data_IF_114674900111
#
_entry.id   IF_114674900111
#
_cell.length_a   1.000
_cell.length_b   1.000
_cell.length_c   1.000
_cell.angle_alpha   90.00
_cell.angle_beta   90.00
_cell.angle_gamma   90.00
#
_symmetry.space_group_name_H-M   'P 1'
#
loop_
_entity.id
_entity.type
_entity.pdbx_description
1 polymer ?
#
# COMPACT_ATOMS: atom_id res chain seq x y z
N UNK A 1 -20.97 -90.09 -11.46
CA UNK A 1 -20.65 -88.90 -10.77
C UNK A 1 -19.57 -88.03 -11.44
N UNK A 2 -20.43 -86.64 -11.86
CA UNK A 2 -19.00 -85.76 -13.01
C UNK A 2 -19.38 -84.63 -11.62
N UNK A 3 -18.03 -83.74 -11.30
CA UNK A 3 -18.34 -82.85 -10.05
C UNK A 3 -18.24 -81.45 -11.09
N UNK A 4 -19.13 -80.80 -11.05
CA UNK A 4 -18.96 -79.35 -12.26
C UNK A 4 -18.54 -78.65 -11.45
N UNK A 5 -17.45 -77.93 -12.16
CA UNK A 5 -16.47 -77.04 -11.80
C UNK A 5 -17.14 -75.44 -11.78
N UNK A 6 -17.33 -74.72 -10.50
CA UNK A 6 -17.77 -73.30 -10.58
C UNK A 6 -16.76 -72.77 -10.67
N UNK A 7 -16.49 -72.13 -11.77
CA UNK A 7 -15.60 -70.96 -12.10
C UNK A 7 -16.23 -69.88 -11.72
N UNK A 8 -15.54 -69.75 -9.92
CA UNK A 8 -16.21 -68.19 -9.92
C UNK A 8 -15.00 -67.46 -10.39
N UNK A 9 -15.80 -66.65 -10.89
CA UNK A 9 -14.86 -65.17 -12.15
C UNK A 9 -14.76 -63.76 -11.13
N UNK A 10 -13.87 -63.86 -10.42
CA UNK A 10 -13.11 -62.73 -9.49
C UNK A 10 -13.46 -61.67 -10.24
N UNK A 11 -14.44 -60.49 -10.48
CA UNK A 11 -14.21 -59.00 -10.71
C UNK A 11 -13.41 -58.27 -9.86
N UNK A 12 -12.42 -58.04 -10.54
CA UNK A 12 -11.30 -56.83 -9.92
C UNK A 12 -12.08 -55.69 -10.69
N UNK A 13 -12.27 -54.71 -9.88
CA UNK A 13 -13.29 -53.24 -9.92
C UNK A 13 -11.96 -52.55 -9.52
N UNK A 14 -11.29 -52.44 -10.46
CA UNK A 14 -10.12 -51.33 -10.30
C UNK A 14 -10.54 -49.91 -10.07
N UNK A 15 -10.98 -49.56 -8.91
CA UNK A 15 -11.46 -47.98 -8.60
C UNK A 15 -10.57 -47.03 -9.20
N UNK A 16 -10.86 -46.35 -9.74
CA UNK A 16 -10.30 -45.19 -10.66
C UNK A 16 -10.09 -44.29 -9.59
N UNK A 17 -9.54 -44.09 -8.32
CA UNK A 17 -9.61 -42.76 -7.29
C UNK A 17 -9.34 -41.40 -8.23
N UNK A 18 -10.20 -41.14 -8.81
CA UNK A 18 -9.90 -39.91 -9.19
C UNK A 18 -9.45 -38.88 -7.68
N UNK A 19 -7.71 -38.75 -7.64
CA UNK A 19 -7.84 -37.71 -6.81
C UNK A 19 -8.14 -36.20 -7.23
N UNK A 20 -9.07 -35.23 -6.70
CA UNK A 20 -9.60 -34.08 -7.04
C UNK A 20 -7.97 -33.63 -6.36
N UNK A 21 -7.34 -33.30 -6.65
CA UNK A 21 -5.91 -31.72 -6.08
C UNK A 21 -7.27 -30.75 -6.16
N UNK A 22 -7.74 -30.52 -5.03
CA UNK A 22 -7.96 -29.16 -4.58
C UNK A 22 -6.63 -28.32 -4.40
N UNK A 23 -6.43 -27.47 -5.50
CA UNK A 23 -5.91 -26.60 -5.28
C UNK A 23 -6.41 -25.40 -4.57
N UNK A 24 -5.82 -25.02 -3.71
CA UNK A 24 -6.38 -24.46 -2.53
C UNK A 24 -5.81 -22.93 -3.65
N UNK A 25 -6.73 -22.35 -3.95
CA UNK A 25 -6.81 -21.05 -4.23
C UNK A 25 -6.14 -20.27 -3.05
N UNK A 26 -4.50 -20.12 -3.19
CA UNK A 26 -3.76 -19.02 -2.65
C UNK A 26 -4.18 -17.66 -2.64
N UNK A 27 -4.99 -16.67 -2.08
CA UNK A 27 -5.04 -15.42 -2.21
C UNK A 27 -4.31 -14.94 -2.91
N UNK A 28 -4.28 -14.28 -4.08
CA UNK A 28 -3.28 -13.36 -5.00
C UNK A 28 -2.50 -12.66 -3.72
N UNK A 29 -1.11 -12.55 -3.44
CA UNK A 29 -0.17 -11.39 -2.48
C UNK A 29 -1.19 -10.41 -3.33
N UNK A 30 -1.64 -9.49 -2.25
CA UNK A 30 -2.26 -8.04 -2.18
C UNK A 30 -0.86 -7.62 -2.57
N UNK A 31 -0.09 -6.72 -3.56
CA UNK A 31 0.89 -6.20 -4.72
C UNK A 31 0.58 -4.30 -4.13
N UNK A 32 -0.50 -4.47 -2.81
CA UNK A 32 -0.78 -3.04 -3.04
C UNK A 32 0.14 -2.66 -1.41
N UNK A 33 0.65 -1.77 -1.74
CA UNK A 33 1.24 -0.96 -0.48
C UNK A 33 0.22 -0.68 0.53
N UNK A 34 0.12 -1.47 1.82
CA UNK A 34 -1.13 -1.08 3.06
C UNK A 34 -0.91 0.75 3.49
N UNK A 35 -0.48 1.54 3.39
CA UNK A 35 -0.28 2.83 3.27
C UNK A 35 0.67 3.87 2.29
N UNK A 36 -0.06 4.56 2.18
CA UNK A 36 0.23 5.57 1.04
C UNK A 36 -0.02 6.62 1.56
N UNK A 37 0.52 7.90 0.91
CA UNK A 37 0.32 9.06 1.15
C UNK A 37 -0.30 9.70 0.39
N UNK A 38 -0.76 11.07 0.77
CA UNK A 38 -2.04 11.87 -0.31
C UNK A 38 -1.64 13.28 -0.19
N UNK A 39 -1.60 13.67 -1.22
CA UNK A 39 -1.54 15.18 -1.47
C UNK A 39 -2.96 15.65 -1.04
N UNK A 40 -3.50 16.69 -1.02
CA UNK A 40 -4.42 17.33 -0.74
C UNK A 40 -4.90 18.58 -1.62
N UNK A 41 -3.23 19.55 -1.65
CA UNK A 41 -3.58 20.65 -2.37
C UNK A 41 -2.63 21.63 -1.36
N UNK A 42 -2.47 22.67 -1.38
CA UNK A 42 -1.56 23.65 -0.83
C UNK A 42 -2.14 25.42 -0.66
N UNK A 43 -1.52 26.15 0.41
CA UNK A 43 -2.03 27.22 0.46
C UNK A 43 -0.84 28.30 0.60
N UNK A 44 -0.76 29.51 0.19
CA UNK A 44 0.06 30.64 0.61
C UNK A 44 0.14 31.08 1.71
N UNK A 45 1.39 31.21 2.95
CA UNK A 45 1.52 31.86 3.89
C UNK A 45 1.70 33.28 3.25
N UNK A 46 1.35 33.93 5.26
CA UNK A 46 1.51 35.54 5.04
C UNK A 46 2.83 35.78 4.91
N UNK A 47 4.01 35.16 5.26
CA UNK A 47 5.23 35.08 4.95
C UNK A 47 5.90 35.22 2.88
N UNK A 48 4.84 34.67 2.40
CA UNK A 48 5.13 34.36 0.80
C UNK A 48 5.55 32.85 0.57
N UNK A 49 6.02 32.17 1.67
CA UNK A 49 6.38 30.67 1.85
C UNK A 49 4.64 29.77 1.45
N UNK A 50 5.01 28.46 0.59
CA UNK A 50 3.29 27.72 0.53
C UNK A 50 3.94 26.50 1.77
N UNK A 51 2.62 26.13 2.35
CA UNK A 51 2.07 24.86 2.82
C UNK A 51 1.77 24.13 2.17
N UNK A 52 1.95 22.82 1.83
CA UNK A 52 1.36 21.57 1.20
C UNK A 52 0.67 20.59 2.43
N UNK A 53 -0.83 20.62 2.03
CA UNK A 53 -1.54 19.77 2.75
C UNK A 53 -1.62 18.51 2.49
N UNK A 54 -1.04 17.46 3.24
CA UNK A 54 -0.86 15.90 3.24
C UNK A 54 -1.71 14.98 4.41
N UNK A 55 -2.26 14.32 4.02
CA UNK A 55 -3.41 13.20 4.49
C UNK A 55 -2.44 11.58 3.89
N UNK A 56 -3.09 10.44 4.70
CA UNK A 56 -2.54 9.42 4.03
C UNK A 56 -4.23 8.07 3.91
N UNK A 57 -3.93 7.21 3.17
CA UNK A 57 -4.68 5.80 2.86
C UNK A 57 -4.19 4.97 3.66
N UNK A 58 -5.05 4.60 4.63
CA UNK A 58 -4.40 2.81 5.14
C UNK A 58 -5.65 2.11 4.53
N UNK A 59 -5.08 1.07 3.57
CA UNK A 59 -6.04 0.77 2.81
C UNK A 59 -6.31 -0.90 3.99
N UNK A 60 -6.26 -0.97 4.89
CA UNK A 60 -6.26 -2.58 5.97
C UNK A 60 -7.62 -1.98 5.96
N UNK A 61 -8.30 -2.69 6.82
CA UNK A 61 -9.50 -2.65 7.48
C UNK A 61 -9.63 -2.83 8.60
N UNK A 62 -8.35 -3.20 9.14
CA UNK A 62 -8.03 -3.92 10.67
C UNK A 62 -6.77 -3.38 11.22
N UNK A 63 -5.75 -3.34 10.30
CA UNK A 63 -4.51 -3.07 10.76
C UNK A 63 -4.27 -2.16 11.33
N UNK A 64 -3.67 -1.06 12.29
CA UNK A 64 -3.24 0.11 12.43
C UNK A 64 -1.42 -0.01 12.44
N UNK A 65 -0.60 0.79 11.76
CA UNK A 65 0.79 0.77 11.93
C UNK A 65 1.25 1.49 12.81
N UNK A 66 2.06 1.41 13.71
CA UNK A 66 3.18 2.55 14.44
C UNK A 66 4.57 2.45 13.59
N UNK A 67 4.94 3.54 12.58
CA UNK A 67 6.20 3.87 11.62
C UNK A 67 6.74 4.94 12.23
N UNK A 68 7.63 4.96 12.94
CA UNK A 68 8.45 5.82 13.61
C UNK A 68 9.37 6.22 12.34
N UNK A 69 9.92 8.02 12.73
CA UNK A 69 10.51 8.70 11.61
C UNK A 69 11.81 8.05 11.81
N UNK A 70 12.47 8.11 9.89
CA UNK A 70 13.26 6.57 10.01
C UNK A 70 13.14 6.70 8.34
N UNK A 71 13.91 5.63 7.72
CA UNK A 71 13.96 4.47 6.66
C UNK A 71 12.47 4.20 6.17
N UNK A 72 11.70 3.82 6.93
CA UNK A 72 10.46 3.90 6.94
C UNK A 72 9.21 4.74 7.16
N UNK A 73 9.72 6.04 7.25
CA UNK A 73 9.17 7.19 7.30
C UNK A 73 9.49 8.51 7.05
N UNK A 74 9.71 8.63 6.06
CA UNK A 74 10.66 9.78 5.84
C UNK A 74 9.80 10.71 4.84
N UNK A 75 10.37 11.79 4.49
CA UNK A 75 10.09 13.23 3.80
C UNK A 75 11.31 13.73 3.23
N UNK A 76 11.70 14.00 1.87
CA UNK A 76 12.73 14.55 0.85
C UNK A 76 12.15 15.00 0.48
N UNK A 77 13.12 16.40 -0.07
CA UNK A 77 14.05 16.92 0.70
C UNK A 77 13.08 17.39 1.61
N UNK A 78 14.82 18.05 2.65
CA UNK A 78 14.77 18.81 4.06
C UNK A 78 14.54 18.39 5.06
N UNK A 79 14.87 17.01 5.35
CA UNK A 79 15.19 16.11 6.37
C UNK A 79 14.15 14.92 6.22
N UNK A 80 14.76 13.93 7.28
CA UNK A 80 13.41 12.92 7.57
C UNK A 80 12.09 13.35 7.87
N UNK A 81 12.17 14.27 9.34
CA UNK A 81 11.06 14.50 10.16
C UNK A 81 10.37 15.82 9.36
N UNK A 82 9.48 15.97 8.85
CA UNK A 82 8.73 17.18 8.41
C UNK A 82 7.22 16.98 9.13
N UNK A 83 6.78 16.62 10.68
CA UNK A 83 6.01 16.70 11.37
C UNK A 83 4.94 15.54 10.67
N UNK A 84 5.29 14.98 9.49
CA UNK A 84 4.22 13.79 9.18
C UNK A 84 4.01 12.89 10.70
N UNK A 85 3.11 12.32 10.61
CA UNK A 85 2.45 11.08 11.49
C UNK A 85 3.34 9.72 11.44
N UNK A 86 3.15 9.38 13.02
CA UNK A 86 4.04 7.77 13.02
C UNK A 86 3.14 6.66 13.46
N UNK A 87 1.88 7.52 13.76
CA UNK A 87 0.80 6.35 14.30
C UNK A 87 -0.24 6.09 12.58
N UNK A 88 -0.92 5.45 12.34
CA UNK A 88 -1.54 5.14 10.86
C UNK A 88 -3.05 4.13 11.07
N UNK A 89 -3.73 5.32 11.40
CA UNK A 89 -5.43 4.67 11.48
C UNK A 89 -5.89 4.01 10.02
N UNK A 90 -6.35 2.87 10.55
CA UNK A 90 -7.26 2.50 8.94
C UNK A 90 -7.61 3.25 7.89
N UNK A 91 -8.21 3.29 7.12
CA UNK A 91 -8.95 3.72 6.57
C UNK A 91 -8.57 6.02 5.77
N UNK A 92 -9.35 6.57 5.19
CA UNK A 92 -8.75 7.61 4.95
C UNK A 92 -8.75 8.57 5.52
N UNK A 93 -7.33 9.52 5.68
CA UNK A 93 -6.95 10.33 6.81
C UNK A 93 -6.43 11.32 6.30
N UNK A 94 -7.60 12.56 6.43
CA UNK A 94 -7.58 13.96 5.86
C UNK A 94 -6.57 14.97 6.23
N UNK A 95 -6.11 15.82 5.79
CA UNK A 95 -5.17 17.00 6.76
C UNK A 95 -4.64 16.90 7.89
N UNK A 96 -3.55 15.83 7.87
CA UNK A 96 -2.85 15.22 8.65
C UNK A 96 -1.91 16.16 9.16
N UNK A 97 -1.27 16.93 8.03
CA UNK A 97 0.06 17.60 8.24
C UNK A 97 0.09 18.80 6.54
N UNK A 98 1.21 19.95 7.23
CA UNK A 98 1.25 20.67 6.47
C UNK A 98 2.62 20.94 6.23
N UNK A 99 3.29 20.33 5.46
CA UNK A 99 4.66 20.73 4.89
C UNK A 99 5.19 22.03 4.22
N UNK A 100 6.18 23.11 4.70
CA UNK A 100 6.20 24.48 5.02
C UNK A 100 7.32 24.20 3.64
N UNK A 101 7.15 24.86 2.29
CA UNK A 101 8.19 25.21 1.32
C UNK A 101 8.24 26.32 1.03
N UNK A 102 9.99 27.30 0.24
CA UNK A 102 10.26 28.27 0.08
C UNK A 102 8.96 28.69 -0.79
N UNK A 103 8.97 29.96 -0.80
CA UNK A 103 8.29 30.64 -2.03
C UNK A 103 8.93 30.28 -3.21
N UNK A 104 10.10 30.37 -3.85
CA UNK A 104 10.82 29.64 -5.06
C UNK A 104 10.77 28.14 -4.94
N UNK A 105 10.04 27.29 -4.58
CA UNK A 105 9.78 25.77 -4.49
C UNK A 105 9.46 25.56 -5.79
N UNK A 106 8.65 26.32 -6.98
CA UNK A 106 8.62 26.13 -7.69
C UNK A 106 7.63 24.39 -8.60
N UNK A 107 8.80 24.20 -9.70
CA UNK A 107 8.61 22.38 -9.92
C UNK A 107 9.26 21.34 -9.16
N UNK A 108 9.57 21.85 -8.09
CA UNK A 108 10.48 21.08 -7.23
C UNK A 108 9.14 20.07 -6.48
N UNK A 109 9.66 18.86 -6.34
CA UNK A 109 8.76 17.58 -5.50
C UNK A 109 9.16 17.43 -4.30
N UNK A 110 8.16 17.26 -3.02
CA UNK A 110 8.87 16.00 -1.77
C UNK A 110 8.27 14.99 -2.30
N UNK A 111 8.82 14.29 -1.95
CA UNK A 111 8.66 12.91 -1.51
C UNK A 111 8.58 12.15 0.11
N UNK A 112 7.40 11.77 -0.21
CA UNK A 112 6.77 10.81 1.52
C UNK A 112 6.86 9.59 1.20
N UNK A 113 7.95 9.07 2.29
CA UNK A 113 7.96 7.11 2.13
C UNK A 113 7.67 6.87 2.99
N UNK A 114 6.45 5.68 3.03
CA UNK A 114 5.99 4.85 3.84
C UNK A 114 6.04 3.67 3.50
N UNK A 115 6.94 2.87 4.50
CA UNK A 115 7.10 1.55 4.41
C UNK A 115 6.77 0.67 5.24
N UNK A 116 5.28 -0.28 5.09
CA UNK A 116 4.63 -0.92 6.15
C UNK A 116 4.53 -2.62 5.88
N UNK A 117 4.99 -3.16 6.76
CA UNK A 117 4.78 -4.63 6.35
C UNK A 117 5.86 -4.94 5.33
N UNK A 118 7.23 -4.49 5.46
CA UNK A 118 8.13 -4.27 4.67
C UNK A 118 7.73 -4.04 2.90
N UNK A 119 6.45 -3.16 2.64
CA UNK A 119 6.21 -3.09 1.44
C UNK A 119 6.20 -1.53 1.40
N UNK A 120 7.51 -0.78 0.91
CA UNK A 120 7.11 0.99 0.44
C UNK A 120 6.45 0.92 -0.16
N UNK A 121 5.27 1.71 0.32
CA UNK A 121 4.39 2.88 -0.16
C UNK A 121 5.47 3.81 -0.96
N UNK A 122 6.64 3.95 -1.93
CA UNK A 122 6.82 4.86 -2.46
C UNK A 122 6.19 5.15 -3.66
N UNK A 123 5.91 6.77 -3.83
CA UNK A 123 5.06 7.55 -4.39
C UNK A 123 5.68 7.57 -6.27
N UNK A 124 6.63 6.94 -6.13
CA UNK A 124 7.22 6.71 -7.46
C UNK A 124 6.40 5.83 -9.03
N UNK A 125 5.27 5.46 -8.12
CA UNK A 125 4.45 4.71 -9.56
C UNK A 125 2.68 5.18 -9.18
N UNK A 126 2.52 5.61 -8.16
CA UNK A 126 0.47 5.77 -7.48
C UNK A 126 1.30 7.00 -6.78
N UNK A 127 1.91 7.85 -6.62
CA UNK A 127 2.07 9.60 -6.53
C UNK A 127 1.86 10.06 -5.35
N UNK A 128 2.83 10.35 -4.81
CA UNK A 128 2.51 11.81 -4.24
C UNK A 128 3.77 12.44 -4.27
N UNK A 129 4.22 12.10 -6.00
CA UNK A 129 4.72 13.67 -6.50
C UNK A 129 3.82 14.66 -6.12
N UNK A 130 3.73 15.28 -5.28
CA UNK A 130 3.18 17.10 -4.89
C UNK A 130 4.09 17.87 -6.26
N UNK A 131 3.22 17.73 -7.57
CA UNK A 131 3.41 18.56 -8.80
C UNK A 131 2.61 19.77 -8.12
N UNK A 132 3.37 20.73 -7.20
CA UNK A 132 2.71 22.38 -7.03
C UNK A 132 2.69 22.57 -8.43
N UNK A 133 1.76 22.14 -8.91
CA UNK A 133 0.97 22.96 -9.33
C UNK A 133 0.94 24.79 -8.95
N UNK A 134 2.16 25.57 -10.35
CA UNK A 134 2.18 26.52 -10.64
C UNK A 134 1.29 27.41 -9.37
N UNK A 135 1.59 28.23 -8.56
CA UNK A 135 0.51 29.37 -8.34
C UNK A 135 -0.15 30.28 -9.40
N UNK A 136 -0.97 30.40 -9.50
CA UNK A 136 -1.96 31.05 -10.33
C UNK A 136 -0.80 32.56 -10.91
N UNK A 137 -0.47 32.67 -12.01
CA UNK A 137 0.06 34.04 -12.48
C UNK A 137 -1.13 35.06 -12.43
N UNK A 138 -0.34 35.88 -11.42
CA UNK A 138 -0.66 37.22 -11.05
C UNK A 138 -0.16 37.82 -12.50
#
# INVERSE_FOLDING_TARGET
>A
MRWNDLRIATMLVVGCGILFSQEGSQPAPEKRNNVTGAFEGWFKNPDGTFSLLLGYFNRTERQEFDIPIGSDNRIEPGGPDRGQPTHFLTGRQWGMFAVKVPANFGQNKITWTITANGKTGSPSNDGLTAEILRPPSV
#
